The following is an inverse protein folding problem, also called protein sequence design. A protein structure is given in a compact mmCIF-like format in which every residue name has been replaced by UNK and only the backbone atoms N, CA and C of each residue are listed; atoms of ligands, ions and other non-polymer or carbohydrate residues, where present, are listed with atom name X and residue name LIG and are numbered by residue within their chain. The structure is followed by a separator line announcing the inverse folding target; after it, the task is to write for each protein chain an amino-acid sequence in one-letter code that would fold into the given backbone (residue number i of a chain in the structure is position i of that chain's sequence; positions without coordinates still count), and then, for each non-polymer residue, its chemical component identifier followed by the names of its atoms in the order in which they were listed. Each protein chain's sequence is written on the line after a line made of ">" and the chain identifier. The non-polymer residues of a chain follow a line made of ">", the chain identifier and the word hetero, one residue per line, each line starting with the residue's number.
data_IF_916395247512
#
_entry.id   IF_916395247512
#
_cell.length_a   1.000
_cell.length_b   1.000
_cell.length_c   1.000
_cell.angle_alpha   90.00
_cell.angle_beta   90.00
_cell.angle_gamma   90.00
#
_symmetry.space_group_name_H-M   'P 1'
#
loop_
_entity.id
_entity.type
_entity.pdbx_description
1 polymer ?
#
# COMPACT_ATOMS: atom_id res chain seq x y z
N UNK A 1 8.11 -28.20 1.34
CA UNK A 1 7.48 -27.34 0.98
C UNK A 1 6.64 -26.15 2.12
N UNK A 2 7.03 -24.71 2.13
CA UNK A 2 7.23 -23.51 2.14
C UNK A 2 5.09 -23.78 2.84
N UNK A 3 4.43 -23.57 3.91
CA UNK A 3 2.94 -23.85 3.97
C UNK A 3 2.31 -22.61 3.07
N UNK A 4 1.21 -22.84 1.99
CA UNK A 4 0.80 -21.71 1.62
C UNK A 4 0.30 -20.31 2.10
N UNK A 5 0.24 -20.25 3.28
CA UNK A 5 -0.12 -19.15 4.01
C UNK A 5 1.57 -18.46 4.69
N UNK A 6 2.72 -19.11 4.85
CA UNK A 6 3.86 -19.20 5.50
C UNK A 6 4.58 -18.16 4.11
N UNK A 7 4.31 -18.05 2.74
CA UNK A 7 5.28 -17.31 2.07
C UNK A 7 4.71 -15.88 1.69
N UNK A 8 5.34 -15.22 2.18
CA UNK A 8 5.31 -13.68 2.62
C UNK A 8 4.65 -13.24 1.21
N UNK A 9 5.32 -13.36 -0.08
CA UNK A 9 4.32 -13.37 -1.79
C UNK A 9 3.00 -13.30 -1.57
N UNK A 10 2.75 -14.23 -0.95
CA UNK A 10 0.91 -14.39 -1.10
C UNK A 10 0.17 -14.09 -0.16
N UNK A 11 0.84 -13.64 0.57
CA UNK A 11 0.43 -12.53 2.10
C UNK A 11 -0.04 -11.14 1.66
N UNK A 12 0.79 -10.66 1.05
CA UNK A 12 1.21 -9.46 0.44
C UNK A 12 0.15 -9.49 -0.83
N UNK A 13 0.00 -10.31 -1.53
CA UNK A 13 -1.33 -10.34 -2.57
C UNK A 13 -2.54 -10.52 -1.96
N UNK A 14 -3.10 -11.31 -0.62
CA UNK A 14 -4.10 -11.14 -0.34
C UNK A 14 -4.56 -9.91 0.12
N UNK A 15 -3.58 -9.04 0.85
CA UNK A 15 -3.36 -7.38 1.15
C UNK A 15 -3.91 -6.64 0.08
N UNK A 16 -3.72 -7.06 -1.08
CA UNK A 16 -3.93 -6.12 -2.63
C UNK A 16 -5.51 -6.77 -3.29
N UNK A 17 -5.73 -7.57 -2.66
CA UNK A 17 -7.77 -7.33 -2.76
C UNK A 17 -8.39 -6.92 -1.89
N UNK A 18 -7.74 -5.75 -0.58
CA UNK A 18 -8.94 -4.90 -0.37
C UNK A 18 -8.03 -3.97 -0.56
N UNK A 19 -7.27 -3.35 -1.23
CA UNK A 19 -6.54 -2.08 -1.11
C UNK A 19 -7.38 -2.13 -2.67
N UNK A 20 -7.86 -0.77 -2.61
CA UNK A 20 -8.23 -0.41 -4.28
C UNK A 20 -6.67 -0.24 -4.91
N UNK A 21 -6.11 0.11 -4.61
CA UNK A 21 -4.77 0.49 -5.05
C UNK A 21 -3.63 0.50 -4.40
N UNK A 22 -2.16 0.38 -4.41
CA UNK A 22 -1.12 0.71 -3.85
C UNK A 22 -0.21 1.29 -4.71
N UNK A 23 0.46 2.24 -4.49
CA UNK A 23 1.42 3.56 -5.24
C UNK A 23 2.29 2.83 -4.50
N UNK A 24 3.99 2.95 -5.51
CA UNK A 24 5.15 3.26 -5.13
C UNK A 24 5.88 4.19 -5.58
N UNK A 25 6.65 4.94 -4.50
CA UNK A 25 7.04 6.55 -5.39
C UNK A 25 8.74 5.72 -5.09
N UNK A 26 9.46 7.01 -5.46
CA UNK A 26 10.86 7.11 -5.59
C UNK A 26 11.93 5.91 -4.92
N UNK A 27 11.14 4.44 -6.12
CA UNK A 27 11.50 3.62 -6.24
C UNK A 27 12.56 3.38 -7.64
N UNK A 28 13.30 2.56 -7.08
CA UNK A 28 14.91 2.15 -8.11
C UNK A 28 14.45 1.03 -9.35
N UNK A 29 13.54 0.54 -8.55
CA UNK A 29 12.96 -0.65 -9.35
C UNK A 29 11.98 -0.60 -10.75
N UNK A 30 12.63 -0.87 -11.97
CA UNK A 30 11.85 -0.15 -13.30
C UNK A 30 10.25 -0.23 -13.36
N UNK A 31 9.54 0.94 -13.48
CA UNK A 31 8.14 0.53 -13.64
C UNK A 31 7.18 -0.27 -14.15
N UNK A 32 8.23 -1.13 -15.42
CA UNK A 32 7.53 -2.48 -16.10
C UNK A 32 7.23 -3.36 -15.09
N UNK A 33 8.12 -3.83 -13.85
CA UNK A 33 8.63 -4.51 -12.88
C UNK A 33 7.39 -4.41 -12.13
N UNK A 34 7.43 -2.99 -11.35
CA UNK A 34 6.41 -2.85 -10.36
C UNK A 34 5.17 -2.99 -11.26
N UNK A 35 4.32 -2.94 -12.20
CA UNK A 35 3.45 -3.19 -12.98
C UNK A 35 2.77 -4.97 -13.24
N UNK A 36 3.84 -5.80 -13.03
CA UNK A 36 3.75 -6.87 -12.74
C UNK A 36 3.39 -7.73 -11.97
N UNK A 37 3.24 -7.21 -10.75
CA UNK A 37 3.05 -7.31 -9.80
C UNK A 37 2.05 -6.67 -8.90
N UNK A 38 1.18 -5.80 -10.33
CA UNK A 38 -0.18 -4.76 -9.88
C UNK A 38 0.21 -3.80 -8.76
N UNK A 39 0.70 -3.18 -9.23
CA UNK A 39 1.35 -1.93 -8.12
C UNK A 39 1.53 -0.67 -8.97
N UNK A 40 0.96 0.51 -8.81
CA UNK A 40 0.93 1.77 -9.33
C UNK A 40 2.27 1.96 -9.11
N UNK A 41 3.66 2.67 -9.95
CA UNK A 41 5.26 3.38 -9.96
C UNK A 41 4.06 4.63 -10.25
N UNK A 42 4.93 5.60 -9.52
CA UNK A 42 4.44 7.19 -9.23
C UNK A 42 6.49 8.00 -9.26
N UNK A 43 6.33 8.84 -9.64
CA UNK A 43 7.74 9.42 -9.52
C UNK A 43 7.93 9.96 -7.78
N UNK A 44 6.96 10.59 -7.63
CA UNK A 44 6.71 11.63 -5.60
C UNK A 44 5.86 11.08 -4.97
N UNK A 45 6.08 11.36 -3.99
CA UNK A 45 4.77 10.94 -3.13
C UNK A 45 3.77 12.51 -3.48
N UNK A 46 4.32 13.26 -3.41
CA UNK A 46 3.32 14.03 -3.51
C UNK A 46 2.18 14.02 -5.35
N UNK A 47 2.71 13.23 -6.02
CA UNK A 47 1.92 12.82 -7.24
C UNK A 47 1.35 12.01 -6.91
N UNK A 48 2.00 10.98 -5.72
CA UNK A 48 0.87 9.58 -5.74
C UNK A 48 -0.75 9.86 -4.67
N UNK A 49 -0.46 10.89 -4.04
CA UNK A 49 -1.39 11.91 -3.14
C UNK A 49 -2.40 12.85 -3.75
N UNK A 50 -1.52 13.12 -4.88
CA UNK A 50 -2.61 14.05 -5.70
C UNK A 50 -3.70 13.40 -6.60
N UNK A 51 -2.98 12.24 -7.17
CA UNK A 51 -3.73 10.97 -7.59
C UNK A 51 -4.63 10.08 -7.03
N UNK A 52 -4.54 9.61 -5.70
CA UNK A 52 -5.62 9.07 -4.71
C UNK A 52 -6.50 10.06 -4.28
N UNK A 53 -6.49 11.55 -3.98
CA UNK A 53 -7.01 12.54 -3.51
C UNK A 53 -7.87 12.79 -4.81
N UNK A 54 -7.59 13.26 -6.21
CA UNK A 54 -8.83 13.26 -7.05
C UNK A 54 -9.24 12.18 -7.60
N UNK A 55 -8.99 10.56 -7.07
CA UNK A 55 -9.95 9.11 -7.01
C UNK A 55 -11.06 8.96 -5.92
N UNK A 56 -10.61 9.86 -4.65
CA UNK A 56 -11.07 9.38 -3.28
C UNK A 56 -11.92 10.37 -3.08
N UNK A 57 -11.85 11.64 -3.77
CA UNK A 57 -12.44 12.87 -2.90
C UNK A 57 -11.16 14.18 -2.54
N UNK A 58 -11.40 15.27 -2.52
CA UNK A 58 -10.79 16.60 -1.84
C UNK A 58 -10.66 16.05 -0.37
N UNK A 59 -11.55 15.75 0.19
CA UNK A 59 -12.09 15.92 1.62
C UNK A 59 -11.19 14.42 2.47
N UNK A 60 -10.93 13.57 1.95
CA UNK A 60 -10.25 12.21 2.00
C UNK A 60 -9.30 11.77 3.25
N UNK A 61 -9.49 11.50 4.42
CA UNK A 61 -9.01 11.11 5.47
C UNK A 61 -7.23 10.65 5.09
N UNK A 62 -6.36 11.48 5.85
CA UNK A 62 -5.24 11.03 5.12
C UNK A 62 -4.50 10.11 6.82
N UNK A 63 -3.76 9.10 6.42
CA UNK A 63 -3.41 8.56 8.02
C UNK A 63 -1.57 8.20 6.84
N UNK A 64 -0.73 9.10 8.12
CA UNK A 64 0.56 8.81 7.43
C UNK A 64 1.75 7.98 8.52
N UNK A 65 2.25 6.84 8.24
CA UNK A 65 3.06 5.94 8.90
C UNK A 65 4.45 5.89 8.37
N UNK A 66 5.52 7.43 9.27
CA UNK A 66 6.47 7.00 9.10
C UNK A 66 7.55 6.10 8.53
N UNK A 67 7.44 4.93 9.45
CA UNK A 67 8.06 3.98 10.06
C UNK A 67 7.29 2.95 9.99
N UNK A 68 6.77 2.70 8.54
CA UNK A 68 5.74 1.33 8.06
C UNK A 68 6.51 0.03 9.09
N UNK A 69 7.76 -0.37 8.90
CA UNK A 69 8.00 -1.67 9.06
C UNK A 69 8.09 -1.80 10.21
N UNK A 70 8.23 -0.50 11.15
CA UNK A 70 8.68 -0.92 12.73
C UNK A 70 7.53 -0.49 13.63
N UNK A 71 6.01 -0.19 12.68
CA UNK A 71 4.92 0.48 13.37
C UNK A 71 4.10 -0.59 13.46
N UNK A 72 3.99 -0.89 14.33
CA UNK A 72 2.29 -2.08 15.00
C UNK A 72 0.99 -1.29 15.00
N UNK A 73 0.04 -1.14 13.88
CA UNK A 73 -0.75 -0.19 13.94
C UNK A 73 -2.04 -1.25 15.14
N UNK A 74 -2.54 -0.28 16.15
CA UNK A 74 -3.40 -1.03 16.93
C UNK A 74 -4.68 -0.55 17.01
N UNK A 75 -5.95 -1.31 16.56
CA UNK A 75 -7.14 -1.31 16.26
C UNK A 75 -7.49 -0.90 17.74
N UNK A 76 -8.06 -0.04 18.16
CA UNK A 76 -9.21 0.51 19.29
C UNK A 76 -10.25 -0.60 19.36
N UNK A 77 -10.26 -1.94 19.74
CA UNK A 77 -11.57 -2.46 19.89
C UNK A 77 -12.16 -1.97 20.76
N UNK A 78 -14.06 -1.99 19.81
CA UNK A 78 -15.22 -0.69 20.64
C UNK A 78 -15.50 -0.65 22.10
N UNK A 79 -16.23 -0.02 22.39
CA UNK A 79 -16.22 0.21 23.90
C UNK A 79 -16.05 -0.59 25.14
N UNK A 80 -15.39 -0.57 26.32
CA UNK A 80 -15.73 -0.38 27.48
C UNK A 80 -17.56 -0.29 27.89
#
# INVERSE_FOLDING_TARGET
>A
GIPEDGHKGYQFGRYLCYASEVIVTDCLIPPETIREVRLTPMATVQRALDHALARLGPDASVLVIPHGVVTLPVLRSGPE
#
